data_IF_300189863810
#
_entry.id   IF_300189863810
#
_cell.length_a   1.000
_cell.length_b   1.000
_cell.length_c   1.000
_cell.angle_alpha   90.00
_cell.angle_beta   90.00
_cell.angle_gamma   90.00
#
_symmetry.space_group_name_H-M   'P 1'
#
loop_
_entity.id
_entity.type
_entity.pdbx_description
1 polymer ?
#
# COMPACT_ATOMS: atom_id res chain seq x y z
N UNK A 1 55.25 32.62 -33.65
CA UNK A 1 54.30 31.15 -33.06
C UNK A 1 54.89 30.08 -32.62
N UNK A 2 54.88 29.45 -31.88
CA UNK A 2 55.43 27.84 -31.24
C UNK A 2 54.60 27.19 -30.29
N UNK A 3 53.55 26.52 -30.31
CA UNK A 3 52.24 25.52 -29.81
C UNK A 3 53.97 24.48 -29.42
N UNK A 4 53.70 23.58 -28.58
CA UNK A 4 52.94 23.41 -27.19
C UNK A 4 53.75 22.55 -26.78
N UNK A 5 53.75 22.41 -25.02
CA UNK A 5 54.38 21.17 -24.33
C UNK A 5 53.92 19.59 -24.00
N UNK A 6 54.53 18.80 -24.00
CA UNK A 6 54.11 17.37 -24.15
C UNK A 6 55.04 17.06 -22.33
N UNK A 7 53.70 16.50 -21.17
CA UNK A 7 54.11 15.95 -20.77
C UNK A 7 55.08 15.22 -19.99
N UNK A 8 55.42 14.97 -18.26
CA UNK A 8 55.81 13.98 -17.84
C UNK A 8 55.21 13.77 -16.31
N UNK A 9 54.93 13.08 -15.82
CA UNK A 9 55.16 12.22 -14.63
C UNK A 9 54.61 12.55 -13.13
N UNK A 10 53.46 11.97 -12.74
CA UNK A 10 52.90 11.28 -11.64
C UNK A 10 53.94 11.40 -10.56
N UNK A 11 53.44 11.86 -9.88
CA UNK A 11 53.43 11.83 -8.06
C UNK A 11 52.31 11.65 -7.24
N UNK A 12 52.36 10.69 -6.24
CA UNK A 12 51.23 10.15 -5.62
C UNK A 12 51.16 10.63 -4.63
N UNK A 13 50.25 11.42 -4.55
CA UNK A 13 49.43 11.43 -3.59
C UNK A 13 48.23 10.64 -3.21
N UNK A 14 48.84 9.98 -2.08
CA UNK A 14 47.58 9.17 -0.94
C UNK A 14 46.57 10.13 -0.95
N UNK A 15 45.36 9.58 -1.86
CA UNK A 15 43.85 10.70 -1.64
C UNK A 15 43.51 9.50 -0.53
N UNK A 16 43.39 10.17 0.17
CA UNK A 16 42.00 9.70 1.68
C UNK A 16 41.14 9.64 1.01
N UNK A 17 40.20 8.81 0.33
CA UNK A 17 38.80 8.86 0.05
C UNK A 17 38.37 8.93 1.35
N UNK A 18 38.05 10.01 1.61
CA UNK A 18 36.50 9.58 3.03
C UNK A 18 35.19 9.50 2.19
N UNK A 19 35.16 7.93 2.30
CA UNK A 19 34.05 7.12 1.84
C UNK A 19 32.92 7.49 2.99
N UNK A 20 32.41 8.86 2.75
CA UNK A 20 31.33 8.70 3.66
C UNK A 20 30.17 7.62 3.24
N UNK A 21 30.04 6.88 3.91
CA UNK A 21 29.19 6.08 3.79
C UNK A 21 27.80 6.33 4.20
N UNK A 22 27.32 7.65 3.09
CA UNK A 22 25.96 7.77 3.11
C UNK A 22 24.63 6.38 3.80
N UNK A 23 24.57 6.21 4.77
CA UNK A 23 23.84 5.54 4.70
C UNK A 23 22.01 5.74 4.53
N UNK A 24 22.15 5.37 3.06
CA UNK A 24 20.47 5.76 2.85
C UNK A 24 19.63 5.25 4.08
N UNK A 25 19.20 6.31 4.91
CA UNK A 25 17.91 5.56 5.75
C UNK A 25 16.81 5.48 4.83
N UNK A 26 16.86 3.21 4.90
CA UNK A 26 15.81 3.06 4.12
C UNK A 26 14.39 3.39 5.18
N UNK A 27 14.09 4.65 5.12
CA UNK A 27 12.96 5.23 5.60
C UNK A 27 11.42 4.24 5.17
N UNK A 28 11.05 3.19 5.91
CA UNK A 28 10.03 2.77 5.55
C UNK A 28 9.22 3.98 4.33
N UNK A 29 8.35 3.42 3.22
CA UNK A 29 8.10 4.09 2.00
C UNK A 29 6.57 3.99 3.11
N UNK A 30 6.07 5.87 3.25
CA UNK A 30 5.75 6.48 3.79
C UNK A 30 4.02 6.16 2.96
N UNK A 31 3.66 4.96 3.19
CA UNK A 31 2.47 4.42 2.59
C UNK A 31 1.35 5.23 3.31
N UNK A 32 0.18 6.04 2.22
CA UNK A 32 -0.89 6.24 2.84
C UNK A 32 -1.84 5.39 4.08
N UNK A 33 -1.73 4.40 4.13
CA UNK A 33 -1.96 3.61 4.94
C UNK A 33 -0.69 2.85 5.70
N UNK A 34 -0.67 2.87 7.30
CA UNK A 34 0.23 2.00 7.67
C UNK A 34 0.29 0.16 7.74
N UNK A 35 1.49 -0.11 8.40
CA UNK A 35 0.86 -1.69 8.12
C UNK A 35 0.18 -1.98 9.23
N UNK A 36 -0.16 -1.91 10.06
CA UNK A 36 -1.27 -2.07 11.00
C UNK A 36 -2.63 -1.74 10.28
N UNK A 37 -3.05 -0.49 10.30
CA UNK A 37 -4.10 -0.42 9.64
C UNK A 37 -4.34 -1.05 7.92
N UNK A 38 -3.62 -1.15 6.94
CA UNK A 38 -3.56 -2.25 6.45
C UNK A 38 -4.46 -4.08 6.90
N UNK A 39 -3.29 -4.44 8.25
CA UNK A 39 -3.60 -5.53 8.42
C UNK A 39 -5.01 -5.34 8.95
N UNK A 40 -5.58 -4.71 9.99
CA UNK A 40 -6.74 -4.54 10.67
C UNK A 40 -8.05 -4.82 9.50
N UNK A 41 -7.99 -3.66 8.40
CA UNK A 41 -8.80 -3.40 7.63
C UNK A 41 -8.88 -4.99 6.83
N UNK A 42 -7.79 -5.72 6.59
CA UNK A 42 -7.59 -7.02 6.56
C UNK A 42 -8.49 -7.91 7.05
N UNK A 43 -8.26 -8.33 8.44
CA UNK A 43 -8.84 -8.69 9.37
C UNK A 43 -10.37 -8.46 9.58
N UNK A 44 -10.77 -7.52 9.33
CA UNK A 44 -12.07 -7.13 9.38
C UNK A 44 -12.36 -7.59 8.28
N UNK A 45 -11.97 -7.41 7.05
CA UNK A 45 -12.69 -8.19 5.75
C UNK A 45 -13.06 -9.79 6.08
N UNK A 46 -12.11 -10.45 6.12
CA UNK A 46 -12.28 -11.62 6.17
C UNK A 46 -11.40 -12.46 7.06
N UNK A 47 -10.78 -11.92 8.51
CA UNK A 47 -9.91 -12.73 9.37
C UNK A 47 -8.20 -12.85 8.63
N UNK A 48 -8.45 -12.02 7.41
CA UNK A 48 -7.13 -11.83 6.52
C UNK A 48 -6.89 -13.13 6.00
N UNK A 49 -7.57 -13.98 5.57
CA UNK A 49 -7.67 -15.39 4.90
C UNK A 49 -7.48 -15.43 3.89
N UNK A 50 -5.86 -15.50 3.61
CA UNK A 50 -5.20 -15.58 2.42
C UNK A 50 -5.29 -16.31 1.76
N UNK A 51 -6.01 -17.80 1.72
CA UNK A 51 -6.54 -18.33 1.05
C UNK A 51 -8.04 -18.67 0.61
N UNK A 52 -8.40 -17.46 1.15
CA UNK A 52 -10.49 -17.45 0.56
C UNK A 52 -10.56 -17.65 -0.80
N UNK A 53 -9.42 -17.83 -1.81
CA UNK A 53 -9.60 -17.23 -3.36
C UNK A 53 -10.95 -16.15 -3.89
N UNK A 54 -11.21 -16.57 -4.33
CA UNK A 54 -12.78 -15.71 -5.07
C UNK A 54 -14.33 -16.44 -5.02
N UNK A 55 -15.18 -15.80 -4.25
CA UNK A 55 -16.32 -16.15 -3.83
C UNK A 55 -17.27 -15.08 -5.02
N UNK A 56 -17.74 -15.61 -5.94
CA UNK A 56 -18.58 -15.06 -7.09
C UNK A 56 -17.74 -13.46 -7.54
N UNK A 57 -17.86 -12.46 -7.42
CA UNK A 57 -17.23 -11.25 -8.00
C UNK A 57 -15.58 -10.60 -7.03
N UNK A 58 -15.99 -11.28 -5.63
CA UNK A 58 -15.16 -10.62 -4.77
C UNK A 58 -14.04 -11.91 -4.47
N UNK A 59 -12.91 -11.27 -4.22
CA UNK A 59 -11.65 -12.02 -4.01
C UNK A 59 -10.32 -11.36 -3.15
N UNK A 60 -10.08 -12.30 -2.45
CA UNK A 60 -8.68 -12.38 -1.23
C UNK A 60 -9.36 -11.78 -0.14
N UNK A 61 -7.76 -11.73 0.89
CA UNK A 61 -7.92 -11.76 2.21
C UNK A 61 -9.01 -9.94 2.62
N UNK A 62 -8.67 -9.13 1.69
CA UNK A 62 -9.01 -7.74 1.75
C UNK A 62 -10.90 -7.60 0.62
N UNK A 63 -11.23 -9.09 0.44
CA UNK A 63 -12.40 -9.14 -0.42
C UNK A 63 -12.71 -7.96 -1.32
N UNK A 64 -11.94 -7.47 -2.26
CA UNK A 64 -11.79 -6.77 -3.48
C UNK A 64 -12.84 -7.17 -4.61
N UNK A 65 -13.00 -6.20 -5.18
CA UNK A 65 -14.53 -6.51 -6.86
C UNK A 65 -13.14 -6.11 -7.48
N UNK A 66 -13.39 -6.56 -8.89
CA UNK A 66 -12.83 -5.82 -9.74
C UNK A 66 -12.47 -4.27 -10.00
N UNK A 67 -14.06 -3.72 -9.66
CA UNK A 67 -14.19 -2.36 -10.42
C UNK A 67 -12.96 -1.57 -8.90
N UNK A 68 -13.40 -2.16 -7.89
CA UNK A 68 -12.49 -1.51 -6.87
C UNK A 68 -10.76 -1.65 -7.10
N UNK A 69 -10.08 -2.47 -7.35
CA UNK A 69 -9.41 -3.27 -8.38
C UNK A 69 -8.62 -2.03 -8.93
N UNK A 70 -9.54 -1.72 -10.43
CA UNK A 70 -9.69 -0.99 -11.29
C UNK A 70 -9.46 0.64 -10.88
N UNK A 71 -10.15 0.93 -9.94
CA UNK A 71 -10.11 2.68 -8.77
C UNK A 71 -8.44 2.33 -8.34
N UNK A 72 -8.03 0.87 -7.62
CA UNK A 72 -7.31 0.93 -6.85
C UNK A 72 -5.52 0.97 -7.76
N UNK A 73 -5.81 1.37 -9.02
CA UNK A 73 -4.59 1.76 -10.05
C UNK A 73 -4.35 0.20 -11.36
N UNK A 74 -4.87 -0.82 -10.75
CA UNK A 74 -4.97 -2.33 -11.77
C UNK A 74 -3.45 -2.55 -11.40
N UNK A 75 -2.84 -2.65 -9.95
CA UNK A 75 -1.47 -3.05 -9.65
C UNK A 75 -1.81 -4.50 -10.17
N UNK A 76 -0.07 -5.28 -10.43
CA UNK A 76 -0.40 -6.78 -11.12
C UNK A 76 0.78 -7.56 -10.23
N UNK A 77 1.23 -8.69 -10.51
CA UNK A 77 1.98 -9.38 -10.16
C UNK A 77 3.25 -9.14 -11.70
N UNK A 78 2.39 -9.51 -12.82
CA UNK A 78 3.28 -9.70 -14.06
C UNK A 78 2.31 -8.62 -14.74
N UNK A 79 3.39 -8.76 -16.07
CA UNK A 79 3.14 -8.01 -17.43
C UNK A 79 1.65 -9.08 -18.06
N UNK A 80 0.60 -9.73 -17.46
CA UNK A 80 -0.45 -10.46 -18.10
C UNK A 80 -0.91 -9.39 -18.72
N UNK A 81 -1.80 -9.83 -20.47
CA UNK A 81 -2.41 -9.31 -20.70
C UNK A 81 -3.85 -8.99 -20.61
N UNK A 82 -4.41 -10.21 -20.28
CA UNK A 82 -5.18 -10.19 -19.56
C UNK A 82 -5.91 -9.67 -18.31
N UNK A 83 -6.83 -8.56 -17.73
CA UNK A 83 -7.02 -7.66 -16.97
C UNK A 83 -8.06 -9.10 -15.95
N UNK A 84 -8.91 -9.71 -16.05
CA UNK A 84 -9.61 -10.43 -15.54
C UNK A 84 -8.71 -11.42 -14.56
N UNK A 85 -7.48 -12.15 -15.34
CA UNK A 85 -7.01 -13.04 -14.43
C UNK A 85 -5.92 -12.40 -13.98
N UNK A 86 -5.53 -10.64 -14.66
CA UNK A 86 -4.36 -9.81 -13.10
C UNK A 86 -5.36 -9.38 -12.32
N UNK A 87 -6.66 -9.47 -12.45
CA UNK A 87 -7.07 -9.01 -11.12
C UNK A 87 -7.48 -9.88 -10.27
N UNK A 88 -8.03 -11.10 -10.27
CA UNK A 88 -7.92 -12.11 -9.37
C UNK A 88 -6.61 -12.78 -8.97
N UNK A 89 -5.31 -13.10 -9.39
CA UNK A 89 -4.41 -12.75 -9.23
C UNK A 89 -3.58 -11.95 -8.15
N UNK A 90 -3.77 -10.68 -8.49
CA UNK A 90 -3.58 -9.87 -7.69
C UNK A 90 -3.67 -9.78 -6.42
N UNK A 91 -5.34 -9.65 -6.83
CA UNK A 91 -5.91 -9.18 -5.37
C UNK A 91 -6.17 -10.80 -4.21
N UNK A 92 -5.77 -11.70 -4.72
CA UNK A 92 -5.33 -13.13 -3.78
C UNK A 92 -4.25 -13.35 -3.18
N UNK A 93 -2.86 -12.36 -4.27
CA UNK A 93 -2.11 -12.39 -3.22
C UNK A 93 -1.85 -10.90 -2.50
N UNK A 94 -1.43 -10.97 -0.70
CA UNK A 94 -1.34 -10.18 0.09
C UNK A 94 -1.30 -8.92 -0.39
N UNK A 95 0.33 -8.59 -1.14
CA UNK A 95 1.29 -7.80 -0.85
C UNK A 95 0.22 -6.79 -2.21
N UNK A 96 0.03 -7.20 -3.31
CA UNK A 96 -0.55 -7.13 -4.38
C UNK A 96 -2.02 -6.29 -4.47
N UNK A 97 -2.81 -7.32 -3.96
CA UNK A 97 -4.19 -6.65 -2.77
C UNK A 97 -3.62 -4.97 -1.61
N UNK A 98 -3.07 -5.63 -0.81
CA UNK A 98 -2.44 -3.99 -0.24
C UNK A 98 -2.32 -3.09 -1.00
N UNK A 99 -1.59 -3.53 -2.09
CA UNK A 99 -0.99 -2.31 -3.29
C UNK A 99 -2.79 -1.68 -3.67
N UNK A 100 -3.50 -2.57 -4.04
CA UNK A 100 -4.59 -2.42 -4.51
C UNK A 100 -5.62 -1.41 -3.34
N UNK A 101 -5.36 -1.86 -2.16
CA UNK A 101 -5.99 -0.58 -0.89
C UNK A 101 -5.68 0.28 -1.00
N UNK A 102 -3.86 0.61 -0.59
CA UNK A 102 -3.61 2.12 -1.07
C UNK A 102 -3.99 2.83 -2.47
N UNK A 103 -3.91 1.82 -3.12
CA UNK A 103 -4.02 2.76 -4.26
C UNK A 103 -5.77 3.33 -4.07
N UNK A 104 -6.53 2.84 -3.75
CA UNK A 104 -7.99 2.87 -3.71
C UNK A 104 -7.91 3.98 -2.44
N UNK A 105 -7.20 3.95 -1.88
CA UNK A 105 -7.25 4.81 -0.50
C UNK A 105 -6.83 6.32 -1.12
N UNK A 106 -6.00 6.60 -1.90
CA UNK A 106 -5.09 7.57 -2.69
C UNK A 106 -6.21 8.08 -3.81
N UNK A 107 -7.50 7.56 -4.59
CA UNK A 107 -8.28 8.29 -5.18
C UNK A 107 -9.35 8.38 -4.12
N UNK A 108 -10.02 8.04 -2.82
CA UNK A 108 -11.01 7.80 -2.51
C UNK A 108 -11.04 8.53 -0.57
N UNK A 109 -9.92 8.91 -0.08
CA UNK A 109 -9.55 9.56 0.70
C UNK A 109 -10.12 10.61 1.13
N UNK A 110 -10.96 10.65 2.12
CA UNK A 110 -11.66 11.81 2.51
C UNK A 110 -12.01 11.37 4.04
N UNK A 111 -12.65 12.47 4.57
CA UNK A 111 -13.19 12.73 5.85
C UNK A 111 -14.63 11.64 6.20
N UNK A 112 -14.98 10.81 6.32
CA UNK A 112 -16.30 9.77 6.45
C UNK A 112 -17.15 10.11 7.69
N UNK A 113 -16.02 10.22 9.04
CA UNK A 113 -16.52 9.53 10.24
C UNK A 113 -16.93 11.52 10.72
N UNK A 114 -16.70 12.60 10.12
CA UNK A 114 -17.15 13.69 10.88
C UNK A 114 -16.27 14.32 11.64
N UNK A 115 -15.12 14.06 11.70
CA UNK A 115 -14.16 13.71 13.02
C UNK A 115 -13.04 14.55 12.70
N UNK A 116 -13.00 15.38 11.63
CA UNK A 116 -12.21 16.06 10.71
C UNK A 116 -10.43 15.83 10.25
N UNK A 117 -10.01 14.67 10.81
CA UNK A 117 -9.26 14.01 10.75
C UNK A 117 -9.13 12.76 9.56
N UNK A 118 -8.73 12.53 8.54
CA UNK A 118 -8.14 11.65 7.46
C UNK A 118 -7.41 10.24 8.19
N UNK A 119 -7.94 9.29 8.61
CA UNK A 119 -6.76 8.39 9.49
C UNK A 119 -7.26 7.01 9.47
N UNK A 120 -7.32 5.95 9.84
CA UNK A 120 -7.14 4.24 9.60
C UNK A 120 -9.30 4.24 9.70
N UNK A 121 -9.79 5.13 10.72
CA UNK A 121 -11.19 4.37 10.57
C UNK A 121 -11.80 5.17 8.96
N UNK A 122 -11.40 6.05 8.69
CA UNK A 122 -11.78 6.53 7.43
C UNK A 122 -11.65 5.89 6.45
N UNK A 123 -10.52 5.33 6.31
CA UNK A 123 -10.03 3.88 5.83
C UNK A 123 -10.75 2.72 5.79
N UNK A 124 -11.28 2.09 6.86
CA UNK A 124 -11.63 0.92 7.01
C UNK A 124 -13.18 1.45 6.70
N UNK A 125 -14.00 2.15 6.73
CA UNK A 125 -15.34 2.62 6.05
C UNK A 125 -15.39 3.04 4.41
N UNK A 126 -14.11 3.59 3.92
CA UNK A 126 -14.19 3.55 2.53
C UNK A 126 -13.57 2.41 1.85
N UNK A 127 -12.94 1.38 2.77
CA UNK A 127 -12.69 0.11 2.40
C UNK A 127 -14.30 -0.56 1.88
N UNK A 128 -14.71 -0.72 3.12
CA UNK A 128 -15.85 -1.59 3.15
C UNK A 128 -18.05 -0.99 2.41
N UNK A 129 -17.76 0.36 2.49
CA UNK A 129 -18.97 1.06 2.17
C UNK A 129 -18.59 1.75 0.45
N UNK A 130 -17.38 1.40 -0.07
CA UNK A 130 -16.58 2.60 -1.36
C UNK A 130 -16.75 3.98 -0.65
N UNK A 131 -16.12 4.49 -1.83
CA UNK A 131 -16.06 5.96 -1.15
C UNK A 131 -16.92 6.71 -1.48
N UNK A 132 -17.61 6.85 -2.23
CA UNK A 132 -19.21 7.66 -2.06
C UNK A 132 -19.65 7.16 -1.13
N UNK A 133 -20.04 6.56 -0.60
CA UNK A 133 -21.12 5.20 0.51
C UNK A 133 -20.48 5.98 1.94
N UNK A 134 -18.81 6.00 2.22
CA UNK A 134 -18.35 5.99 3.09
C UNK A 134 -18.90 6.47 4.58
N UNK A 135 -19.91 7.44 4.30
CA UNK A 135 -20.72 8.36 5.78
C UNK A 135 -21.59 7.38 6.09
N UNK A 136 -21.96 6.22 5.77
CA UNK A 136 -22.81 5.34 6.66
C UNK A 136 -22.75 4.52 7.16
N UNK A 137 -23.23 3.92 8.22
CA UNK A 137 -23.23 3.04 9.06
C UNK A 137 -22.62 1.37 8.69
N UNK A 138 -21.38 1.54 9.70
CA UNK A 138 -20.84 0.02 9.38
C UNK A 138 -21.93 -1.40 9.83
N UNK A 139 -21.71 -2.08 9.65
CA UNK A 139 -22.13 -3.68 10.44
C UNK A 139 -21.33 -3.94 11.28
N UNK A 140 -21.92 -4.13 12.54
CA UNK A 140 -21.39 -4.45 13.47
C UNK A 140 -20.30 -5.27 13.92
N UNK A 141 -20.69 -6.49 12.87
CA UNK A 141 -19.10 -7.38 12.30
C UNK A 141 -17.96 -7.38 12.39
N UNK A 142 -18.11 -6.08 10.97
CA UNK A 142 -16.73 -5.62 10.45
C UNK A 142 -16.52 -4.89 11.66
N UNK A 143 -17.17 -3.76 12.01
CA UNK A 143 -16.58 -2.66 13.07
C UNK A 143 -15.84 -3.14 14.02
N UNK A 144 -16.62 -3.90 14.82
CA UNK A 144 -15.82 -4.71 15.79
C UNK A 144 -14.42 -5.18 15.71
N UNK A 145 -14.36 -6.09 14.91
CA UNK A 145 -13.35 -6.96 14.19
C UNK A 145 -12.17 -5.69 13.52
N UNK A 146 -12.14 -4.67 13.28
CA UNK A 146 -11.32 -3.63 12.86
C UNK A 146 -11.16 -3.14 14.36
N UNK A 147 -12.19 -2.66 14.79
CA UNK A 147 -11.67 -1.17 16.56
C UNK A 147 -10.74 -2.68 17.30
N UNK A 148 -11.10 -3.84 17.35
CA UNK A 148 -10.24 -5.23 18.64
C UNK A 148 -9.18 -5.29 17.94
N UNK A 149 -8.50 -5.30 16.56
CA UNK A 149 -7.41 -5.03 15.75
C UNK A 149 -6.76 -3.76 16.25
N UNK A 150 -6.81 -2.73 15.99
CA UNK A 150 -6.56 -1.27 15.51
C UNK A 150 -6.39 -1.05 17.22
N UNK A 151 -7.24 -1.16 18.75
CA UNK A 151 -6.73 -1.38 20.00
C UNK A 151 -5.79 -2.21 20.37
N UNK A 152 -5.26 -3.30 20.00
CA UNK A 152 -4.50 -4.31 19.82
C UNK A 152 -3.03 -3.86 19.31
N UNK A 153 -2.71 -3.09 18.00
CA UNK A 153 -1.99 -2.86 17.26
C UNK A 153 -1.44 -1.69 17.12
N UNK A 154 -2.37 -0.67 17.18
CA UNK A 154 -2.15 0.55 16.91
C UNK A 154 -1.09 1.26 17.69
N UNK A 155 -0.55 1.07 18.97
CA UNK A 155 0.94 1.39 20.11
C UNK A 155 2.04 0.53 19.74
N UNK A 156 2.40 -0.09 18.75
CA UNK A 156 3.35 -1.36 18.82
C UNK A 156 4.52 -0.44 17.51
#
# INVERSE_FOLDING_TARGET
MATSLSVSVVTCFFSLFLIHAQQVPVAGQDTLLSRVCLGCICEAASGCNVTIGCEETVCGPFRITWAYWADGGKPSLDDNPNAKDMYARCVNDPYCAARTVQGYMTKYSQDCNGDGIINCDDFARIHHLGGYGCSGGLNAKYENAYKLCMQTFDKQ
#
